data_IF_397639845271
#
_entry.id   IF_397639845271
#
_cell.length_a   1.000
_cell.length_b   1.000
_cell.length_c   1.000
_cell.angle_alpha   90.00
_cell.angle_beta   90.00
_cell.angle_gamma   90.00
#
_symmetry.space_group_name_H-M   'P 1'
#
loop_
_entity.id
_entity.type
_entity.pdbx_description
1 polymer ?
#
# COMPACT_ATOMS: atom_id res chain seq x y z
N UNK A 1 30.49 7.62 4.12
CA UNK A 1 30.43 6.56 3.10
C UNK A 1 28.58 5.97 2.66
N UNK A 2 27.74 6.03 3.64
CA UNK A 2 26.41 5.82 3.36
C UNK A 2 25.55 6.91 2.90
N UNK A 3 25.82 7.60 3.24
CA UNK A 3 25.11 9.43 3.04
C UNK A 3 25.28 9.82 2.12
N UNK A 4 26.40 9.68 0.96
CA UNK A 4 26.97 9.72 -0.37
C UNK A 4 26.15 9.02 -1.36
N UNK A 5 26.26 7.62 -1.23
CA UNK A 5 25.09 6.78 -1.51
C UNK A 5 23.75 6.37 -1.79
N UNK A 6 23.19 7.43 -0.36
CA UNK A 6 21.60 7.38 -0.49
C UNK A 6 21.39 8.98 -1.59
N UNK A 7 22.46 9.78 -1.12
CA UNK A 7 22.45 10.82 -2.34
C UNK A 7 22.48 10.78 -3.40
N UNK A 8 23.55 9.41 -4.01
CA UNK A 8 23.71 9.30 -5.34
C UNK A 8 22.02 8.41 -5.91
N UNK A 9 22.17 7.45 -5.13
CA UNK A 9 20.54 6.69 -5.76
C UNK A 9 19.35 7.48 -5.81
N UNK A 10 19.22 8.85 -4.55
CA UNK A 10 18.23 9.51 -5.23
C UNK A 10 18.09 10.35 -6.14
N UNK A 11 19.32 10.66 -6.45
CA UNK A 11 19.96 11.68 -7.73
C UNK A 11 19.33 10.66 -9.37
N UNK A 12 20.03 9.33 -9.21
CA UNK A 12 19.52 8.21 -9.78
C UNK A 12 17.95 7.98 -10.11
N UNK A 13 16.93 8.19 -9.00
CA UNK A 13 15.97 8.11 -8.97
C UNK A 13 15.31 9.07 -9.59
N UNK A 14 15.73 10.52 -9.47
CA UNK A 14 14.88 11.80 -9.97
C UNK A 14 15.11 11.56 -11.52
N UNK A 15 16.56 11.11 -11.77
CA UNK A 15 16.64 10.96 -13.28
C UNK A 15 15.70 10.31 -14.11
N UNK A 16 15.93 8.70 -13.58
CA UNK A 16 14.83 7.91 -13.92
C UNK A 16 13.29 8.21 -14.32
N UNK A 17 12.98 8.85 -13.34
CA UNK A 17 11.48 9.51 -13.12
C UNK A 17 11.25 10.66 -14.42
N UNK A 18 12.43 11.64 -13.91
CA UNK A 18 12.03 12.30 -15.38
C UNK A 18 12.35 12.01 -17.32
N UNK A 19 13.03 10.75 -16.94
CA UNK A 19 13.11 10.20 -18.55
C UNK A 19 11.62 9.77 -18.53
N UNK A 20 10.96 8.78 -17.79
CA UNK A 20 9.69 8.04 -17.46
C UNK A 20 8.82 9.48 -17.79
N UNK A 21 8.72 10.49 -17.45
CA UNK A 21 7.49 11.57 -17.26
C UNK A 21 7.48 12.55 -19.20
N UNK A 22 8.82 12.01 -19.64
CA UNK A 22 8.91 12.54 -21.16
C UNK A 22 8.62 11.82 -21.89
N UNK A 23 9.07 10.93 -21.48
CA UNK A 23 8.49 9.62 -22.57
C UNK A 23 6.60 8.84 -22.78
N UNK A 24 6.33 8.94 -21.31
CA UNK A 24 4.57 9.44 -21.24
C UNK A 24 4.27 10.42 -21.77
N UNK A 25 4.94 11.69 -21.86
CA UNK A 25 4.08 13.06 -22.68
C UNK A 25 4.09 12.84 -24.30
N UNK A 26 5.50 12.02 -24.34
CA UNK A 26 6.02 11.48 -25.94
C UNK A 26 4.77 10.70 -26.36
N UNK A 27 4.19 9.81 -25.76
CA UNK A 27 3.30 8.80 -26.05
C UNK A 27 1.68 9.46 -25.45
N UNK A 28 1.72 10.49 -25.16
CA UNK A 28 0.45 11.03 -25.31
C UNK A 28 -0.31 9.91 -23.73
N UNK A 29 0.49 9.63 -23.21
CA UNK A 29 0.48 8.83 -21.85
C UNK A 29 -0.20 9.64 -20.87
N UNK A 30 -0.19 10.95 -20.82
CA UNK A 30 0.07 11.66 -19.41
C UNK A 30 -1.68 11.95 -18.77
N UNK A 31 -2.37 11.13 -19.38
CA UNK A 31 -4.04 11.38 -18.91
C UNK A 31 -4.13 10.94 -17.74
N UNK A 32 -5.25 11.73 -16.89
CA UNK A 32 -5.82 11.13 -15.19
C UNK A 32 -6.00 9.33 -15.78
N UNK A 33 -5.35 8.69 -14.89
CA UNK A 33 -5.73 7.06 -14.93
C UNK A 33 -5.57 6.36 -16.10
N UNK A 34 -4.68 6.97 -17.10
CA UNK A 34 -3.84 6.43 -17.95
C UNK A 34 -3.71 4.72 -17.81
N UNK A 35 -2.92 4.65 -16.79
CA UNK A 35 -2.42 3.50 -16.51
C UNK A 35 -2.75 2.29 -15.88
N UNK A 36 -4.03 3.01 -15.29
CA UNK A 36 -4.93 2.11 -14.41
C UNK A 36 -5.94 1.51 -15.88
N UNK A 37 -5.81 2.38 -17.23
CA UNK A 37 -6.92 2.24 -18.12
C UNK A 37 -6.38 1.27 -18.88
N UNK A 38 -4.56 1.24 -18.96
CA UNK A 38 -3.45 0.71 -19.96
C UNK A 38 -2.81 -0.54 -18.50
N UNK A 39 -3.14 -0.52 -17.81
CA UNK A 39 -2.70 -1.86 -16.70
C UNK A 39 -3.14 -3.25 -17.38
N UNK A 40 -1.78 -4.19 -17.47
CA UNK A 40 -1.82 -5.53 -17.90
C UNK A 40 -3.01 -6.02 -18.48
N UNK A 41 -3.18 -6.16 -19.91
CA UNK A 41 -4.80 -6.33 -20.30
C UNK A 41 -5.17 -8.47 -19.56
N UNK A 42 -4.68 -9.10 -19.29
CA UNK A 42 -4.85 -10.22 -18.61
C UNK A 42 -5.64 -10.01 -17.58
N UNK A 43 -5.74 -8.74 -16.62
CA UNK A 43 -5.56 -8.48 -15.05
C UNK A 43 -7.05 -7.48 -15.05
N UNK A 44 -7.76 -7.16 -16.21
CA UNK A 44 -8.92 -6.19 -16.26
C UNK A 44 -9.49 -6.14 -17.21
N UNK A 45 -8.87 -6.84 -18.75
CA UNK A 45 -10.02 -7.37 -19.99
C UNK A 45 -11.21 -8.19 -19.99
N UNK A 46 -11.92 -7.59 -20.28
CA UNK A 46 -13.26 -8.34 -20.20
C UNK A 46 -13.43 -8.35 -21.70
N UNK A 47 -13.73 -10.52 -22.12
CA UNK A 47 -13.82 -10.60 -23.54
C UNK A 47 -15.24 -10.52 -24.01
N UNK A 48 -15.69 -9.87 -24.82
CA UNK A 48 -17.14 -9.53 -24.91
C UNK A 48 -17.56 -10.74 -25.54
N UNK A 49 -19.15 -11.28 -25.02
CA UNK A 49 -19.08 -12.61 -24.70
C UNK A 49 -19.56 -13.32 -24.06
N UNK A 50 -18.43 -12.92 -22.94
CA UNK A 50 -18.56 -14.15 -21.69
C UNK A 50 -19.01 -13.43 -20.39
N UNK A 51 -19.77 -14.50 -19.80
CA UNK A 51 -20.99 -14.63 -18.74
C UNK A 51 -20.05 -13.91 -17.22
N UNK A 52 -20.87 -12.50 -17.19
CA UNK A 52 -20.51 -11.98 -15.89
C UNK A 52 -19.73 -12.49 -14.92
N UNK A 53 -18.50 -12.97 -13.94
CA UNK A 53 -18.29 -13.30 -13.27
C UNK A 53 -19.03 -12.53 -12.00
N UNK A 54 -19.55 -13.30 -10.72
CA UNK A 54 -20.14 -12.64 -9.84
C UNK A 54 -18.72 -12.10 -8.85
N UNK A 55 -17.61 -12.64 -8.79
CA UNK A 55 -16.33 -12.12 -8.91
C UNK A 55 -15.59 -11.81 -9.74
N UNK A 56 -15.52 -10.06 -10.28
CA UNK A 56 -14.77 -10.16 -11.17
C UNK A 56 -12.87 -10.04 -11.64
N UNK A 57 -12.86 -9.72 -9.61
CA UNK A 57 -11.06 -9.43 -9.80
C UNK A 57 -10.73 -10.25 -8.18
N UNK A 58 -9.54 -10.94 -8.55
CA UNK A 58 -8.99 -11.03 -7.33
C UNK A 58 -7.83 -10.26 -7.09
N UNK A 59 -7.67 -9.16 -5.77
CA UNK A 59 -6.54 -8.12 -5.81
C UNK A 59 -5.71 -8.98 -4.77
N UNK A 60 -4.60 -9.59 -4.98
CA UNK A 60 -3.80 -9.51 -4.19
C UNK A 60 -2.67 -8.60 -3.26
N UNK A 61 -2.79 -7.91 -2.55
CA UNK A 61 -1.57 -6.91 -2.23
C UNK A 61 -0.98 -7.07 -1.25
N UNK A 62 0.46 -7.77 -2.04
CA UNK A 62 1.48 -7.53 -0.58
C UNK A 62 1.45 -6.45 -0.23
N UNK A 63 1.60 -6.80 1.50
CA UNK A 63 1.83 -5.14 1.75
C UNK A 63 3.32 -4.68 1.98
N UNK A 64 4.19 -5.43 1.17
CA UNK A 64 5.30 -5.70 0.74
C UNK A 64 6.63 -5.30 2.16
N UNK A 65 6.14 -6.09 2.95
CA UNK A 65 6.60 -6.15 4.51
C UNK A 65 7.87 -6.91 4.24
N UNK A 66 8.04 -7.27 3.61
CA UNK A 66 9.45 -7.99 3.14
C UNK A 66 9.92 -7.54 2.38
N UNK A 67 9.91 -6.39 1.43
CA UNK A 67 10.74 -5.59 1.24
C UNK A 67 11.52 -4.24 1.81
N UNK A 68 10.20 -3.89 3.22
CA UNK A 68 10.58 -3.02 4.31
C UNK A 68 11.63 -3.46 5.20
N UNK A 69 12.37 -4.73 5.33
CA UNK A 69 13.80 -4.92 5.85
C UNK A 69 14.34 -4.14 7.12
N UNK A 70 12.99 -4.20 7.98
CA UNK A 70 13.20 -2.93 9.13
C UNK A 70 12.54 -4.03 10.28
N UNK A 71 12.83 -3.96 11.51
CA UNK A 71 11.93 -4.09 12.33
C UNK A 71 11.44 -2.79 12.68
N UNK A 72 9.85 -3.10 12.10
CA UNK A 72 8.96 -2.57 12.17
C UNK A 72 8.49 -1.96 13.71
N UNK A 73 8.87 -2.41 14.86
CA UNK A 73 8.68 -1.83 16.25
C UNK A 73 9.91 -2.09 17.14
N UNK A 74 10.12 -1.16 18.27
CA UNK A 74 11.12 -1.54 19.11
C UNK A 74 10.87 -2.93 19.75
N UNK A 75 12.26 -2.84 20.51
CA UNK A 75 11.80 -4.68 21.31
C UNK A 75 10.07 -4.09 22.51
N UNK A 76 9.53 -5.45 22.63
CA UNK A 76 8.30 -5.42 23.13
C UNK A 76 8.46 -5.15 24.55
N UNK A 77 7.04 -4.64 25.27
CA UNK A 77 6.99 -4.35 26.48
C UNK A 77 6.91 -6.14 26.65
N UNK A 78 7.47 -6.37 28.67
CA UNK A 78 7.71 -7.34 29.01
C UNK A 78 7.54 -7.48 30.41
N UNK A 79 6.46 -7.93 30.62
CA UNK A 79 5.82 -8.30 32.55
C UNK A 79 7.43 -8.41 33.33
N UNK A 80 7.39 -9.32 34.54
CA UNK A 80 8.06 -9.11 35.44
C UNK A 80 8.25 -10.64 35.53
N UNK A 81 7.77 -11.16 34.57
CA UNK A 81 7.35 -12.70 34.16
C UNK A 81 8.35 -13.43 33.20
N UNK A 82 8.98 -11.97 32.30
CA UNK A 82 9.32 -12.02 31.07
C UNK A 82 8.30 -12.41 29.86
N UNK A 83 7.16 -12.31 30.05
CA UNK A 83 6.02 -11.91 28.89
C UNK A 83 5.65 -11.01 28.18
N UNK A 84 5.27 -11.20 26.49
CA UNK A 84 5.28 -10.00 25.95
C UNK A 84 3.95 -9.75 26.46
N UNK A 85 3.59 -8.03 26.95
CA UNK A 85 2.48 -7.37 27.05
C UNK A 85 1.91 -6.80 25.98
N UNK A 86 2.79 -6.51 25.21
CA UNK A 86 2.50 -5.25 24.04
C UNK A 86 3.57 -5.26 22.88
N UNK A 87 3.89 -4.86 21.86
CA UNK A 87 4.02 -4.30 20.49
C UNK A 87 5.03 -3.54 20.94
N UNK A 88 6.60 -2.95 20.45
CA UNK A 88 6.94 -1.77 21.19
C UNK A 88 6.91 -0.71 20.04
N UNK A 89 6.73 0.50 20.41
CA UNK A 89 6.48 1.28 19.30
C UNK A 89 6.79 1.44 18.27
N UNK A 90 6.47 1.68 17.10
CA UNK A 90 6.45 1.82 16.00
C UNK A 90 7.77 2.70 14.86
N UNK A 91 8.59 2.13 14.78
CA UNK A 91 9.81 2.42 14.66
C UNK A 91 10.20 2.21 12.40
N UNK A 92 8.56 2.36 12.05
CA UNK A 92 8.87 2.93 10.52
C UNK A 92 9.35 4.19 10.29
N UNK A 93 10.71 3.87 9.23
CA UNK A 93 10.92 5.40 8.77
C UNK A 93 10.51 5.34 7.93
N UNK A 94 9.71 6.74 8.44
CA UNK A 94 8.72 7.65 7.25
C UNK A 94 9.89 7.65 6.03
N UNK A 95 9.22 7.21 4.74
CA UNK A 95 9.90 7.21 3.32
C UNK A 95 9.18 8.64 3.12
N UNK A 96 9.95 9.81 3.02
CA UNK A 96 9.67 11.13 2.84
C UNK A 96 9.62 10.85 0.97
N UNK A 97 9.83 9.70 0.14
CA UNK A 97 9.89 10.39 -1.17
C UNK A 97 8.08 9.87 -1.32
N UNK A 98 8.14 11.01 -2.43
CA UNK A 98 6.71 11.14 -2.71
C UNK A 98 7.01 9.78 -4.09
N UNK A 99 5.99 8.41 -3.78
CA UNK A 99 5.69 7.51 -4.42
C UNK A 99 5.29 8.09 -6.35
N UNK A 100 4.74 9.24 -6.75
CA UNK A 100 4.35 9.46 -7.46
C UNK A 100 3.03 10.08 -7.58
N UNK A 101 2.49 11.10 -8.41
CA UNK A 101 1.08 10.83 -9.04
C UNK A 101 0.62 9.99 -9.36
N UNK A 102 1.12 8.95 -10.03
CA UNK A 102 0.82 7.42 -10.90
C UNK A 102 0.02 6.38 -10.34
N UNK A 103 0.27 6.25 -9.21
CA UNK A 103 0.27 4.62 -8.50
C UNK A 103 -0.30 4.98 -7.09
N UNK A 104 0.34 6.23 -6.11
CA UNK A 104 0.67 5.97 -4.83
C UNK A 104 -0.33 7.39 -4.52
N UNK A 105 -1.49 6.92 -3.66
CA UNK A 105 -2.01 8.08 -2.90
C UNK A 105 -1.43 9.22 -2.27
N UNK A 106 -1.14 10.73 -1.89
CA UNK A 106 -0.50 11.16 -1.13
C UNK A 106 -0.94 10.74 0.44
N UNK A 107 0.01 10.28 0.97
CA UNK A 107 -0.69 10.41 2.31
C UNK A 107 -1.69 11.06 3.07
N UNK A 108 -1.63 12.47 2.50
CA UNK A 108 -2.91 13.35 3.15
C UNK A 108 -4.50 12.37 2.68
N UNK A 109 -4.03 11.93 1.14
CA UNK A 109 -5.41 10.71 0.97
C UNK A 109 -5.46 10.20 1.40
N UNK A 110 -4.37 8.91 1.74
CA UNK A 110 -4.96 7.94 2.45
C UNK A 110 -5.26 7.77 3.34
N UNK A 111 -4.92 8.97 4.54
CA UNK A 111 -5.48 9.26 5.56
C UNK A 111 -7.10 10.13 5.69
N UNK A 112 -7.64 10.29 4.37
CA UNK A 112 -9.11 10.65 4.45
C UNK A 112 -9.85 9.18 4.29
N UNK A 113 -8.95 8.13 4.10
CA UNK A 113 -9.82 6.97 3.87
C UNK A 113 -9.47 5.97 4.99
N UNK A 114 -8.88 6.76 6.30
CA UNK A 114 -8.68 6.10 7.33
C UNK A 114 -9.91 5.27 8.31
N UNK A 115 -9.57 4.63 8.99
CA UNK A 115 -10.73 3.79 10.04
C UNK A 115 -11.47 5.18 10.65
N UNK A 116 -11.07 6.44 11.31
CA UNK A 116 -11.63 7.17 11.46
C UNK A 116 -12.53 7.64 10.95
N UNK A 117 -12.50 7.89 9.44
CA UNK A 117 -13.37 8.41 8.74
C UNK A 117 -14.36 7.66 7.74
N UNK A 118 -14.39 6.13 8.23
CA UNK A 118 -15.49 5.45 7.41
C UNK A 118 -16.70 5.27 8.00
N UNK A 119 -17.90 5.34 7.07
CA UNK A 119 -18.85 5.43 7.13
C UNK A 119 -19.56 3.89 6.72
N UNK A 120 -19.96 3.21 7.09
CA UNK A 120 -20.57 2.32 7.03
C UNK A 120 -22.14 2.32 6.00
N UNK A 121 -22.46 2.17 5.01
CA UNK A 121 -23.46 2.40 3.61
C UNK A 121 -25.02 2.12 4.55
N UNK A 122 -24.72 1.27 5.65
CA UNK A 122 -26.44 0.42 6.34
C UNK A 122 -26.34 1.45 8.29
N UNK A 123 -25.14 2.53 8.20
CA UNK A 123 -25.14 3.43 9.38
C UNK A 123 -24.86 2.54 10.80
N UNK A 124 -25.26 1.19 10.97
CA UNK A 124 -24.47 0.61 12.06
C UNK A 124 -22.67 0.28 12.08
N UNK A 125 -22.70 0.96 14.01
CA UNK A 125 -21.61 0.38 13.72
C UNK A 125 -21.00 -1.54 14.10
N UNK A 126 -20.06 -1.66 13.39
CA UNK A 126 -19.80 -3.52 13.71
C UNK A 126 -19.15 -3.05 15.07
N UNK A 127 -19.44 -4.53 15.21
CA UNK A 127 -18.52 -4.73 16.57
C UNK A 127 -17.06 -4.61 16.34
N UNK A 128 -16.11 -3.88 17.35
CA UNK A 128 -14.63 -4.35 17.62
C UNK A 128 -14.52 -5.62 17.43
N UNK A 129 -13.87 -6.32 16.31
CA UNK A 129 -13.30 -7.76 15.90
C UNK A 129 -11.99 -7.97 16.04
N UNK A 130 -11.40 -6.66 16.87
CA UNK A 130 -10.50 -7.12 17.48
C UNK A 130 -9.74 -7.83 18.25
N UNK A 131 -10.71 -8.19 19.29
CA UNK A 131 -10.81 -9.28 20.56
C UNK A 131 -11.94 -10.68 20.15
N UNK A 132 -12.41 -10.75 18.78
CA UNK A 132 -13.14 -11.78 18.58
C UNK A 132 -12.05 -12.89 18.11
N UNK A 133 -12.13 -14.14 18.69
CA UNK A 133 -11.63 -14.87 18.27
C UNK A 133 -11.79 -15.54 16.58
N UNK A 134 -10.65 -15.70 16.26
CA UNK A 134 -10.71 -15.49 14.87
C UNK A 134 -11.46 -16.87 14.64
N UNK A 135 -12.30 -16.59 13.41
CA UNK A 135 -13.49 -17.55 13.21
C UNK A 135 -12.74 -18.79 12.53
N UNK A 136 -11.22 -18.53 11.67
CA UNK A 136 -10.93 -20.02 11.53
C UNK A 136 -9.71 -20.89 12.06
N UNK A 137 -9.80 -20.34 13.64
CA UNK A 137 -9.01 -21.43 14.45
C UNK A 137 -10.04 -22.72 14.95
N UNK A 138 -11.18 -22.73 14.31
CA UNK A 138 -11.93 -23.94 14.69
C UNK A 138 -11.54 -25.10 13.91
N UNK A 139 -10.66 -25.33 13.63
CA UNK A 139 -10.06 -26.43 12.72
C UNK A 139 -9.47 -27.36 13.51
#
# INVERSE_FOLDING_TARGET
MAVQFLQAYDVYLKVKCRVKKLMLKALGWLHPNWRMLNCCPPCQYEVQGEPKLLICMLTCGDGNDTMKRVETHSAPEIDAEGKKIALGALKEWPDPRDGGEDYMLSQAEVDRWGKKHWTWKDGKARPDISNLDNLCNDK
#
